data_IF_177094069576
#
_entry.id   IF_177094069576
#
_cell.length_a   1.000
_cell.length_b   1.000
_cell.length_c   1.000
_cell.angle_alpha   90.00
_cell.angle_beta   90.00
_cell.angle_gamma   90.00
#
_symmetry.space_group_name_H-M   'P 1'
#
loop_
_entity.id
_entity.type
_entity.pdbx_description
1 polymer ?
#
# COMPACT_ATOMS: atom_id res chain seq x y z
N UNK A 1 11.13 15.44 -4.68
CA UNK A 1 11.62 13.72 -5.14
C UNK A 1 11.08 13.86 -6.71
N UNK A 2 11.65 12.87 -7.31
CA UNK A 2 11.31 12.15 -8.68
C UNK A 2 10.11 11.54 -8.23
N UNK A 3 10.00 10.79 -7.62
CA UNK A 3 8.90 10.38 -7.03
C UNK A 3 8.30 10.31 -5.68
N UNK A 4 7.26 10.65 -5.15
CA UNK A 4 6.40 10.11 -3.73
C UNK A 4 5.53 9.26 -3.80
N UNK A 5 5.59 8.37 -2.60
CA UNK A 5 4.81 6.76 -2.48
C UNK A 5 4.04 7.43 -0.81
N UNK A 6 2.66 7.90 -1.00
CA UNK A 6 1.88 7.72 0.11
C UNK A 6 1.22 6.66 0.45
N UNK A 7 1.21 6.69 0.72
CA UNK A 7 0.30 5.45 2.02
C UNK A 7 -0.75 5.87 3.51
N UNK A 8 -0.26 7.25 3.59
CA UNK A 8 -1.53 8.28 4.12
C UNK A 8 -2.63 8.44 3.24
N UNK A 9 -2.73 9.33 2.68
CA UNK A 9 -3.58 9.50 1.78
C UNK A 9 -4.60 10.57 2.05
N UNK A 10 -5.37 11.36 1.89
CA UNK A 10 -6.51 11.63 2.71
C UNK A 10 -5.99 13.40 1.94
N UNK A 11 -6.07 14.44 3.09
CA UNK A 11 -5.37 15.75 2.64
C UNK A 11 -4.13 15.92 2.40
N UNK A 12 -3.21 14.62 3.03
CA UNK A 12 -1.73 14.44 3.48
C UNK A 12 -1.68 14.60 1.77
N UNK A 13 -2.17 13.86 1.19
CA UNK A 13 -1.42 14.71 -0.35
C UNK A 13 -1.51 15.98 -0.67
N UNK A 14 -1.68 16.84 0.52
CA UNK A 14 -0.94 18.47 -0.32
C UNK A 14 0.28 18.08 0.06
N UNK A 15 0.52 17.84 1.33
CA UNK A 15 2.23 17.61 1.41
C UNK A 15 3.23 17.20 0.74
N UNK A 16 2.30 15.71 0.08
CA UNK A 16 3.12 15.25 -0.91
C UNK A 16 3.56 15.60 -2.20
N UNK A 17 2.53 16.59 -3.21
CA UNK A 17 2.30 17.30 -3.71
C UNK A 17 3.87 18.32 -3.49
N UNK A 18 3.78 18.85 -2.22
CA UNK A 18 4.99 19.95 -1.83
C UNK A 18 6.17 19.05 -2.20
N UNK A 19 6.35 17.95 -1.88
CA UNK A 19 8.01 17.29 -1.78
C UNK A 19 7.85 16.45 -3.26
N UNK A 20 6.75 16.63 -3.92
CA UNK A 20 7.43 16.23 -5.46
C UNK A 20 8.06 17.30 -6.01
N UNK A 21 8.84 17.05 -7.16
CA UNK A 21 9.57 17.95 -7.78
C UNK A 21 8.83 18.42 -9.19
N UNK A 22 9.20 19.15 -9.95
CA UNK A 22 8.70 19.38 -10.93
C UNK A 22 8.36 18.74 -11.91
N UNK A 23 7.36 18.35 -12.39
CA UNK A 23 7.20 17.35 -13.47
C UNK A 23 7.39 15.85 -12.64
N UNK A 24 7.39 15.27 -11.26
CA UNK A 24 7.19 14.81 -10.47
C UNK A 24 6.25 14.02 -10.54
N UNK A 25 6.33 12.38 -9.81
CA UNK A 25 5.35 11.42 -9.61
C UNK A 25 4.63 11.64 -8.29
N UNK A 26 3.32 11.25 -7.82
CA UNK A 26 2.75 11.08 -6.76
C UNK A 26 1.61 9.64 -6.74
N UNK A 27 2.62 8.66 -6.26
CA UNK A 27 2.00 7.41 -5.75
C UNK A 27 0.95 7.08 -4.61
N UNK A 28 -0.20 6.91 -4.73
CA UNK A 28 -0.72 6.82 -3.33
C UNK A 28 -1.73 5.55 -3.43
N UNK A 29 -2.06 4.72 -2.15
CA UNK A 29 -2.78 3.47 -2.10
C UNK A 29 -4.42 3.88 -1.05
N UNK A 30 -4.59 5.33 -1.36
CA UNK A 30 -5.59 6.23 -0.16
C UNK A 30 -5.74 7.64 -0.77
N UNK A 31 -6.39 7.62 -2.14
CA UNK A 31 -6.51 9.33 -2.95
C UNK A 31 -7.94 9.33 -2.66
N UNK A 32 -9.16 8.89 -1.50
CA UNK A 32 -10.16 9.05 -1.23
C UNK A 32 -10.34 10.76 -0.21
N UNK A 33 -10.33 12.05 -1.19
CA UNK A 33 -10.38 13.22 -0.66
C UNK A 33 -10.78 14.28 -1.54
N UNK A 34 -11.39 15.76 -1.21
CA UNK A 34 -11.49 16.50 -2.13
C UNK A 34 -10.92 17.59 -1.83
N UNK A 35 -9.52 17.80 -2.46
CA UNK A 35 -8.60 18.68 -2.91
C UNK A 35 -7.69 20.06 -3.68
N UNK A 36 -7.52 20.70 -3.72
CA UNK A 36 -7.29 21.78 -4.18
C UNK A 36 -6.29 21.31 -4.90
N UNK A 37 -6.13 21.04 -6.53
CA UNK A 37 -5.15 20.64 -7.67
C UNK A 37 -3.94 21.66 -7.80
N UNK A 38 -3.97 23.25 -7.32
CA UNK A 38 -3.47 24.08 -7.72
C UNK A 38 -1.95 24.20 -7.70
N UNK A 39 -1.28 23.22 -6.85
CA UNK A 39 0.08 22.95 -6.50
C UNK A 39 0.27 21.79 -7.58
N UNK A 40 -0.97 20.68 -8.26
CA UNK A 40 -0.05 19.60 -8.89
C UNK A 40 0.04 20.85 -10.32
N UNK A 41 -0.67 20.90 -10.75
CA UNK A 41 -0.62 21.87 -11.99
C UNK A 41 0.19 22.88 -11.83
N UNK A 42 0.65 24.02 -11.25
CA UNK A 42 1.71 24.28 -11.01
C UNK A 42 2.75 23.59 -11.13
N UNK A 43 2.66 22.21 -10.74
CA UNK A 43 4.04 21.58 -10.70
C UNK A 43 4.19 20.61 -12.14
N UNK A 44 2.90 20.43 -12.67
CA UNK A 44 2.65 19.88 -13.57
C UNK A 44 3.12 18.36 -13.15
N UNK A 45 2.39 17.76 -11.79
CA UNK A 45 2.69 16.65 -11.62
C UNK A 45 1.54 15.53 -11.96
N UNK A 46 1.98 14.07 -12.01
CA UNK A 46 1.49 13.20 -11.96
C UNK A 46 1.17 12.27 -10.64
N UNK A 47 -0.41 12.07 -10.52
CA UNK A 47 -1.46 11.46 -9.80
C UNK A 47 -1.60 10.61 -10.08
N UNK A 48 -0.78 9.02 -9.53
CA UNK A 48 -1.10 7.30 -9.91
C UNK A 48 -1.84 7.30 -8.61
N UNK A 49 -3.15 6.49 -8.36
CA UNK A 49 -3.97 5.81 -7.52
C UNK A 49 -3.37 4.31 -7.80
N UNK A 50 -2.92 3.89 -6.43
CA UNK A 50 -2.81 2.48 -6.82
C UNK A 50 -3.72 1.56 -6.12
N UNK A 51 -5.02 1.14 -7.05
CA UNK A 51 -5.73 0.29 -6.48
C UNK A 51 -5.58 -1.29 -6.21
N UNK A 52 -4.94 -1.86 -5.48
CA UNK A 52 -4.26 -3.28 -5.90
C UNK A 52 -5.72 -4.69 -5.95
N UNK A 53 -6.54 -4.17 -5.69
CA UNK A 53 -7.63 -5.00 -5.57
C UNK A 53 -8.83 -4.70 -7.20
N UNK A 54 -8.39 -4.09 -8.06
CA UNK A 54 -9.21 -3.58 -8.59
C UNK A 54 -9.57 -4.39 -9.88
N UNK A 55 -7.99 -5.30 -10.74
CA UNK A 55 -8.26 -6.45 -11.84
C UNK A 55 -8.75 -7.58 -11.06
N UNK A 56 -9.18 -7.30 -9.56
CA UNK A 56 -10.46 -8.52 -9.54
C UNK A 56 -11.30 -8.25 -8.77
N UNK A 57 -12.33 -6.94 -8.98
CA UNK A 57 -13.66 -6.11 -9.01
C UNK A 57 -13.85 -5.98 -10.22
N UNK A 58 -12.88 -5.78 -11.29
CA UNK A 58 -13.62 -4.95 -12.25
C UNK A 58 -13.33 -6.59 -13.45
N UNK A 59 -12.86 -7.58 -12.84
CA UNK A 59 -12.75 -8.66 -13.97
C UNK A 59 -11.41 -8.62 -15.06
N UNK A 60 -10.26 -7.63 -14.65
CA UNK A 60 -9.51 -7.49 -15.95
C UNK A 60 -8.45 -8.29 -16.21
N UNK A 61 -8.37 -9.44 -16.48
CA UNK A 61 -8.08 -10.63 -16.39
C UNK A 61 -6.34 -10.16 -16.79
N UNK A 62 -5.86 -9.67 -18.05
CA UNK A 62 -4.56 -9.37 -18.14
C UNK A 62 -3.61 -8.63 -17.01
N UNK A 63 -3.95 -7.68 -15.88
CA UNK A 63 -3.89 -7.35 -15.47
C UNK A 63 -3.61 -8.31 -13.92
N UNK A 64 -5.07 -9.17 -13.53
CA UNK A 64 -5.14 -10.10 -12.76
C UNK A 64 -3.87 -11.03 -13.09
N UNK A 65 -3.17 -11.29 -14.20
CA UNK A 65 -2.05 -12.36 -14.63
C UNK A 65 -1.08 -11.86 -14.57
N UNK A 66 -0.81 -10.28 -14.58
CA UNK A 66 0.25 -9.40 -14.45
C UNK A 66 0.46 -9.60 -12.93
N UNK A 67 0.02 -9.49 -11.96
CA UNK A 67 -0.04 -9.49 -10.68
C UNK A 67 0.45 -10.77 -10.11
N UNK A 68 0.22 -11.56 -10.71
CA UNK A 68 0.71 -13.28 -10.42
C UNK A 68 2.05 -13.28 -10.45
N UNK A 69 2.42 -12.99 -11.98
CA UNK A 69 3.72 -12.81 -11.93
C UNK A 69 4.85 -11.71 -11.08
N UNK A 70 3.87 -10.48 -10.73
CA UNK A 70 4.57 -9.56 -9.69
C UNK A 70 5.24 -10.19 -8.76
N UNK A 71 4.14 -11.67 -7.71
CA UNK A 71 4.08 -12.41 -6.75
C UNK A 71 5.36 -13.37 -7.01
N UNK A 72 5.13 -14.01 -8.37
CA UNK A 72 6.66 -14.90 -8.56
C UNK A 72 7.74 -14.18 -8.63
N UNK A 73 7.95 -12.93 -8.85
CA UNK A 73 9.08 -12.45 -8.64
C UNK A 73 9.25 -12.01 -7.28
N UNK A 74 8.31 -12.00 -6.49
CA UNK A 74 8.66 -11.45 -4.96
C UNK A 74 8.89 -12.80 -4.27
N UNK A 75 8.55 -13.79 -4.72
CA UNK A 75 8.96 -15.02 -3.83
C UNK A 75 10.44 -15.24 -4.21
N UNK A 76 10.83 -14.93 -5.23
CA UNK A 76 12.65 -15.22 -5.36
C UNK A 76 13.67 -14.11 -4.61
N UNK A 77 12.69 -13.05 -4.45
CA UNK A 77 13.29 -12.33 -3.94
C UNK A 77 13.81 -12.40 -2.31
N UNK A 78 12.55 -13.26 -1.86
CA UNK A 78 12.20 -13.73 -0.51
C UNK A 78 13.46 -14.99 -0.45
N UNK A 79 13.60 -15.94 -1.30
CA UNK A 79 14.27 -16.97 -1.02
C UNK A 79 15.92 -16.58 -1.31
N UNK A 80 15.87 -15.35 -2.26
CA UNK A 80 17.10 -14.97 -1.78
C UNK A 80 17.58 -14.30 -0.98
N UNK A 81 17.26 -14.03 -0.08
CA UNK A 81 16.75 -13.16 1.31
C UNK A 81 16.59 -11.51 1.07
N UNK A 82 16.64 -11.46 -0.15
CA UNK A 82 16.69 -9.93 -0.93
C UNK A 82 15.22 -9.17 -0.21
N UNK A 83 14.71 -9.93 -0.12
CA UNK A 83 13.25 -8.99 0.75
C UNK A 83 12.54 -10.09 1.76
N UNK A 84 12.54 -9.51 2.97
CA UNK A 84 12.13 -9.76 4.00
C UNK A 84 10.90 -9.34 4.48
N UNK A 85 9.99 -10.30 4.78
CA UNK A 85 8.33 -9.78 5.22
C UNK A 85 8.28 -9.46 6.61
N UNK A 86 8.57 -7.85 7.30
CA UNK A 86 8.42 -7.86 8.40
C UNK A 86 6.86 -8.08 8.58
N UNK A 87 7.04 -9.36 10.13
CA UNK A 87 5.92 -9.49 10.61
C UNK A 87 6.45 -9.06 12.07
N UNK A 88 5.06 -8.59 12.74
CA UNK A 88 4.74 -8.45 14.11
C UNK A 88 5.27 -9.51 14.68
N UNK A 89 5.79 -9.12 16.01
CA UNK A 89 5.91 -10.21 16.73
C UNK A 89 4.87 -11.73 17.58
N UNK A 90 4.13 -10.53 17.71
CA UNK A 90 2.22 -11.33 17.79
C UNK A 90 1.58 -11.56 16.98
N UNK A 91 1.36 -13.03 16.77
CA UNK A 91 0.46 -13.52 16.08
C UNK A 91 -0.73 -13.86 17.16
N UNK A 92 -1.44 -14.36 16.82
CA UNK A 92 -3.25 -14.56 16.83
C UNK A 92 -3.72 -15.47 16.22
N UNK A 93 -4.71 -16.42 16.67
CA UNK A 93 -5.29 -17.82 16.23
C UNK A 93 -6.84 -16.93 15.81
N UNK A 94 -7.38 -17.66 14.77
CA UNK A 94 -8.46 -17.24 14.22
C UNK A 94 -9.66 -17.07 15.39
N UNK A 95 -10.04 -17.96 16.41
CA UNK A 95 -10.70 -17.46 17.51
C UNK A 95 -10.30 -15.96 18.26
N UNK A 96 -8.95 -15.47 17.99
CA UNK A 96 -8.90 -13.87 18.24
C UNK A 96 -8.85 -13.44 17.38
N UNK A 97 -9.49 -13.07 15.91
CA UNK A 97 -9.48 -12.14 15.23
C UNK A 97 -10.10 -10.44 16.14
N UNK A 98 -10.80 -10.57 16.90
CA UNK A 98 -11.18 -9.45 17.74
C UNK A 98 -9.95 -8.74 18.13
N UNK A 99 -9.35 -9.62 19.05
CA UNK A 99 -7.99 -9.17 19.97
C UNK A 99 -6.99 -8.93 18.48
N UNK A 100 -7.18 -9.60 17.83
CA UNK A 100 -6.09 -8.73 16.64
C UNK A 100 -6.32 -7.18 15.67
N UNK A 101 -7.76 -7.32 15.42
CA UNK A 101 -8.21 -5.66 15.39
C UNK A 101 -8.05 -4.63 15.99
N UNK A 102 -8.49 -4.98 17.45
CA UNK A 102 -8.23 -4.18 18.73
C UNK A 102 -6.41 -4.00 18.57
N UNK A 103 -5.62 -4.48 18.86
CA UNK A 103 -4.33 -4.32 18.70
C UNK A 103 -3.51 -3.80 17.71
N UNK A 104 -3.97 -4.24 16.33
CA UNK A 104 -3.59 -3.43 14.80
C UNK A 104 -4.57 -1.39 15.43
N UNK A 105 -6.04 -1.52 15.58
CA UNK A 105 -6.59 0.23 15.92
C UNK A 105 -6.00 0.60 16.88
N UNK A 106 -5.53 0.18 18.17
CA UNK A 106 -4.44 0.52 19.15
C UNK A 106 -2.88 1.13 18.67
N UNK A 107 -2.62 1.08 17.76
CA UNK A 107 -1.33 1.06 17.14
C UNK A 107 -0.29 0.32 17.83
N UNK A 108 -0.04 -0.99 18.34
CA UNK A 108 0.55 -1.38 19.23
C UNK A 108 1.03 -2.33 17.57
N UNK A 109 0.77 -2.70 16.44
CA UNK A 109 1.39 -3.53 15.88
C UNK A 109 2.71 -2.69 15.05
N UNK A 110 3.67 -3.73 14.94
CA UNK A 110 5.00 -3.49 13.96
C UNK A 110 4.99 -4.20 12.78
N UNK A 111 4.83 -3.58 11.59
CA UNK A 111 4.60 -4.83 10.28
C UNK A 111 3.18 -5.75 9.90
N UNK A 112 3.26 -6.50 9.65
CA UNK A 112 2.02 -7.34 9.39
C UNK A 112 1.80 -8.41 10.45
N UNK A 113 0.55 -8.51 11.28
CA UNK A 113 0.01 -9.47 11.79
C UNK A 113 -0.52 -10.48 11.20
N UNK A 114 -0.28 -11.45 11.55
CA UNK A 114 -1.02 -12.94 10.84
C UNK A 114 -1.62 -13.27 11.96
N UNK A 115 -2.53 -14.35 11.46
CA UNK A 115 -3.47 -15.10 12.28
C UNK A 115 -3.02 -16.60 11.58
N UNK A 116 -2.68 -17.19 12.90
CA UNK A 116 -2.72 -18.55 12.74
C UNK A 116 -3.61 -19.79 12.93
N UNK A 117 -3.67 -20.60 11.74
CA UNK A 117 -4.73 -21.88 12.06
C UNK A 117 -4.02 -22.80 12.88
N UNK A 118 -4.85 -23.04 13.91
CA UNK A 118 -4.51 -24.02 15.03
C UNK A 118 -5.34 -25.74 15.15
N UNK A 119 -6.00 -25.47 13.57
CA UNK A 119 -6.65 -26.78 13.55
C UNK A 119 -5.74 -28.21 12.83
#
# INVERSE_FOLDING_TARGET
MDAVFDTVGGNNLINSFAEAKLKGVVCTTNGRATLDLTLMYQKALTLRNLLMVAPMFYNVHGERARQGKILDNVQKLIDEEKLKILKDEKQFSYEEIRQAHEYIEAHKAFGKVSLVNNL
#
